data_IF_924761144311
#
_entry.id   IF_924761144311
#
_cell.length_a   1.000
_cell.length_b   1.000
_cell.length_c   1.000
_cell.angle_alpha   90.00
_cell.angle_beta   90.00
_cell.angle_gamma   90.00
#
_symmetry.space_group_name_H-M   'P 1'
#
loop_
_entity.id
_entity.type
_entity.pdbx_description
1 polymer ?
#
# COMPACT_ATOMS: atom_id res chain seq x y z
N UNK A 1 7.47 -6.44 0.57
CA UNK A 1 8.25 -6.19 0.03
C UNK A 1 9.97 -5.57 -0.08
N UNK A 2 10.75 -6.35 -0.62
CA UNK A 2 11.85 -6.14 -0.30
C UNK A 2 13.09 -6.29 -1.85
N UNK A 3 13.53 -5.37 -1.66
CA UNK A 3 15.05 -4.10 -2.49
C UNK A 3 15.84 -4.45 -2.46
N UNK A 4 16.93 -3.90 -2.94
CA UNK A 4 18.76 -3.33 -2.90
C UNK A 4 18.39 -2.13 -1.78
N UNK A 5 19.47 -1.57 -0.77
CA UNK A 5 19.02 -0.36 -0.71
C UNK A 5 19.22 0.82 -0.91
N UNK A 6 19.59 0.81 -2.07
CA UNK A 6 18.96 2.46 -2.98
C UNK A 6 17.88 2.13 -4.08
N UNK A 7 17.80 0.80 -4.42
CA UNK A 7 16.18 0.79 -5.43
C UNK A 7 14.86 1.59 -4.39
N UNK A 8 14.29 2.19 -5.25
CA UNK A 8 12.53 2.42 -4.92
C UNK A 8 12.44 1.42 -5.17
N UNK A 9 10.82 0.96 -4.44
CA UNK A 9 9.90 0.14 -4.22
C UNK A 9 8.76 1.41 -5.07
N UNK A 10 8.29 1.27 -6.04
CA UNK A 10 7.00 1.60 -6.80
C UNK A 10 5.94 0.61 -6.85
N UNK A 11 4.79 0.95 -5.91
CA UNK A 11 3.38 -0.19 -5.85
C UNK A 11 2.44 0.84 -6.60
N UNK A 12 1.68 0.15 -7.68
CA UNK A 12 0.54 0.57 -8.32
C UNK A 12 -0.41 -0.58 -7.50
N UNK A 13 -1.84 0.23 -6.92
CA UNK A 13 -2.67 -0.45 -6.45
C UNK A 13 -3.90 -0.54 -8.09
N UNK A 14 -3.43 -1.88 -8.63
CA UNK A 14 -4.25 -1.98 -9.71
C UNK A 14 -5.90 -2.31 -9.14
N UNK A 15 -6.09 -3.12 -8.47
CA UNK A 15 -8.10 -3.14 -7.69
C UNK A 15 -8.17 -3.19 -6.42
N UNK A 16 -8.77 -2.47 -6.18
CA UNK A 16 -9.06 -2.18 -4.77
C UNK A 16 -11.09 -2.44 -4.12
N UNK A 17 -11.35 -3.54 -3.71
CA UNK A 17 -12.92 -3.52 -2.94
C UNK A 17 -12.78 -3.85 -1.54
N UNK A 18 -13.92 -2.84 -1.34
CA UNK A 18 -13.76 -2.84 0.37
C UNK A 18 -14.76 -1.52 1.02
N UNK A 19 -14.98 -1.77 1.89
CA UNK A 19 -16.09 -0.52 2.43
C UNK A 19 -15.36 0.94 2.44
N UNK A 20 -15.74 2.03 1.92
CA UNK A 20 -15.39 3.14 1.54
C UNK A 20 -15.60 4.09 3.06
N UNK A 21 -14.56 4.65 3.79
CA UNK A 21 -14.79 5.45 4.90
C UNK A 21 -13.83 6.29 5.14
N UNK A 22 -13.87 7.34 5.36
CA UNK A 22 -12.86 8.02 6.06
C UNK A 22 -11.75 6.88 6.96
N UNK A 23 -10.66 7.30 6.87
CA UNK A 23 -9.26 6.84 7.71
C UNK A 23 -9.40 4.92 7.08
N UNK A 24 -9.99 4.60 6.53
CA UNK A 24 -10.45 3.33 6.03
C UNK A 24 -10.43 2.14 7.38
N UNK A 25 -11.81 2.92 8.33
CA UNK A 25 -11.59 2.25 9.86
C UNK A 25 -11.96 0.78 9.46
N UNK A 26 -12.76 0.21 8.37
CA UNK A 26 -13.57 -1.13 8.35
C UNK A 26 -12.64 -1.69 7.91
N UNK A 27 -11.49 -1.50 7.02
CA UNK A 27 -10.28 -2.45 6.42
C UNK A 27 -9.96 -1.67 5.35
N UNK A 28 -8.79 -2.31 4.78
CA UNK A 28 -7.72 -1.57 3.74
C UNK A 28 -6.74 -1.91 3.73
N UNK A 29 -5.86 -1.31 2.67
CA UNK A 29 -4.73 -2.01 2.04
C UNK A 29 -3.78 -0.67 3.14
N UNK A 30 -2.78 -0.89 3.51
CA UNK A 30 -2.28 0.11 4.23
C UNK A 30 -0.33 -0.17 3.58
N UNK A 31 0.12 1.05 2.97
CA UNK A 31 1.18 0.62 2.47
C UNK A 31 2.32 1.77 3.25
N UNK A 32 3.74 1.33 4.46
CA UNK A 32 4.43 2.06 4.52
C UNK A 32 5.47 2.83 3.89
N UNK A 33 5.13 3.45 3.36
CA UNK A 33 5.96 4.36 2.26
C UNK A 33 6.96 5.28 2.80
N UNK A 34 6.85 5.38 4.01
CA UNK A 34 8.21 6.81 4.43
C UNK A 34 8.93 6.12 4.96
N UNK A 35 10.57 7.06 5.21
CA UNK A 35 11.03 6.60 5.68
C UNK A 35 11.47 5.26 7.21
N UNK A 36 10.83 6.14 8.18
CA UNK A 36 10.66 5.21 9.60
C UNK A 36 9.24 4.52 9.12
N UNK A 37 9.78 3.38 8.83
CA UNK A 37 8.77 2.14 8.84
C UNK A 37 7.95 2.24 9.88
N UNK A 38 7.87 2.81 10.73
CA UNK A 38 7.08 2.98 12.85
C UNK A 38 6.23 3.46 12.47
N UNK A 39 5.71 4.36 11.57
CA UNK A 39 4.82 5.60 11.55
C UNK A 39 4.19 4.89 10.30
N UNK A 40 2.49 5.09 10.63
CA UNK A 40 1.40 5.41 9.43
C UNK A 40 1.28 5.24 8.74
N UNK A 41 1.23 3.87 7.63
CA UNK A 41 1.17 4.07 6.38
C UNK A 41 0.28 4.88 5.54
N UNK A 42 0.34 4.95 4.26
CA UNK A 42 -0.76 5.25 3.54
C UNK A 42 -2.04 4.10 3.40
N UNK A 43 -3.23 4.54 3.54
CA UNK A 43 -4.61 3.21 4.00
C UNK A 43 -5.43 3.62 2.59
N UNK A 44 -5.71 2.64 2.17
CA UNK A 44 -6.57 3.32 1.08
C UNK A 44 -8.03 1.68 1.57
N UNK A 45 -8.77 2.00 1.18
CA UNK A 45 -10.53 0.73 1.36
C UNK A 45 -10.92 0.67 0.56
N UNK A 46 -10.94 1.40 -0.96
CA UNK A 46 -12.02 1.09 -1.69
C UNK A 46 -11.60 1.33 -2.73
N UNK A 47 -12.42 1.34 -4.35
CA UNK A 47 -12.08 1.15 -6.03
C UNK A 47 -11.89 2.70 -6.13
N UNK A 48 -11.89 4.16 -5.37
CA UNK A 48 -11.48 5.27 -5.59
C UNK A 48 -9.58 5.23 -5.46
N UNK A 49 -9.43 4.30 -4.96
CA UNK A 49 -8.03 4.42 -5.12
C UNK A 49 -7.23 3.46 -6.10
N UNK A 50 -8.17 2.84 -7.26
CA UNK A 50 -6.97 2.13 -8.39
C UNK A 50 -6.16 3.02 -8.86
N UNK A 51 -5.42 2.28 -10.01
CA UNK A 51 -4.40 3.33 -10.17
C UNK A 51 -3.45 3.81 -9.23
N UNK A 52 -3.74 4.19 -8.14
CA UNK A 52 -2.71 4.89 -7.23
C UNK A 52 -1.64 4.23 -7.15
N UNK A 53 -0.25 4.90 -7.18
CA UNK A 53 0.97 4.84 -7.13
C UNK A 53 1.47 5.28 -5.69
N UNK A 54 2.12 4.54 -5.45
CA UNK A 54 3.41 5.17 -3.70
C UNK A 54 4.59 4.72 -4.09
N UNK A 55 5.60 5.45 -3.61
CA UNK A 55 7.11 4.89 -4.14
C UNK A 55 7.56 5.14 -2.29
N UNK A 56 8.45 4.08 -2.54
CA UNK A 56 8.62 4.23 -0.90
C UNK A 56 10.40 3.52 -1.49
N UNK A 57 11.15 3.96 -0.53
CA UNK A 57 13.04 3.83 -0.55
C UNK A 57 12.81 2.64 -0.11
N UNK A 58 13.96 1.80 -0.19
CA UNK A 58 14.10 0.45 -0.46
C UNK A 58 14.98 0.62 1.46
N UNK A 59 15.65 -0.58 2.02
CA UNK A 59 15.21 -2.24 1.14
C UNK A 59 13.81 -2.64 1.65
N UNK A 60 12.85 -2.03 2.56
CA UNK A 60 11.81 -2.76 2.82
C UNK A 60 10.74 -2.21 2.44
N UNK A 61 9.11 -2.51 1.55
CA UNK A 61 8.04 -1.64 1.66
C UNK A 61 7.10 -2.86 2.72
N UNK A 62 6.73 -2.12 3.92
CA UNK A 62 5.90 -2.99 4.77
C UNK A 62 4.33 -2.81 4.11
N UNK A 63 3.35 -3.90 3.49
CA UNK A 63 2.31 -3.91 2.95
C UNK A 63 1.27 -4.67 3.50
N UNK A 64 0.13 -4.31 4.29
CA UNK A 64 -0.80 -4.64 5.46
C UNK A 64 -1.85 -4.71 4.75
N UNK A 65 -2.89 -5.72 4.69
CA UNK A 65 -3.80 -6.01 4.06
C UNK A 65 -4.56 -6.27 5.56
N UNK A 66 -5.82 -5.67 5.68
CA UNK A 66 -6.33 -5.70 7.04
C UNK A 66 -8.15 -5.55 6.57
N UNK A 67 -8.63 -6.41 7.25
CA UNK A 67 -10.09 -6.55 7.51
C UNK A 67 -10.61 -6.21 9.03
N UNK A 68 -11.59 -5.55 9.38
CA UNK A 68 -12.72 -5.36 10.43
C UNK A 68 -14.18 -5.44 10.17
N UNK A 69 -14.78 -5.27 9.04
CA UNK A 69 -16.03 -5.32 8.62
C UNK A 69 -15.99 -5.84 6.94
N UNK A 70 -16.67 -6.83 7.38
CA UNK A 70 -17.03 -8.16 5.49
C UNK A 70 -15.59 -7.95 4.82
N UNK A 71 -15.56 -8.00 3.56
CA UNK A 71 -14.44 -8.01 3.04
C UNK A 71 -13.24 -7.19 2.58
N UNK A 72 -12.59 -7.46 2.55
CA UNK A 72 -11.51 -6.47 1.65
C UNK A 72 -10.41 -7.02 1.20
N UNK A 73 -10.67 -6.60 -0.81
CA UNK A 73 -9.49 -7.76 -1.66
C UNK A 73 -8.84 -6.07 -2.23
N UNK A 74 -7.50 -6.79 -2.37
CA UNK A 74 -6.60 -5.56 -2.92
C UNK A 74 -5.60 -6.43 -4.03
N UNK A 75 -5.24 -6.16 -5.11
CA UNK A 75 -4.52 -6.90 -6.13
C UNK A 75 -3.34 -4.98 -6.60
N UNK A 76 -1.98 -5.79 -6.24
CA UNK A 76 -1.23 -4.44 -6.25
C UNK A 76 -0.30 -5.04 -7.62
N UNK A 77 0.75 -4.06 -7.88
CA UNK A 77 1.43 -4.35 -9.02
C UNK A 77 2.81 -3.59 -8.58
N UNK A 78 4.23 -4.18 -8.44
CA UNK A 78 5.13 -3.54 -8.00
C UNK A 78 6.35 -3.86 -8.93
N UNK A 79 7.71 -2.89 -8.68
CA UNK A 79 8.19 -2.48 -9.93
C UNK A 79 9.26 -2.18 -9.23
N UNK A 80 10.81 -2.72 -8.92
CA UNK A 80 11.94 -1.90 -8.97
C UNK A 80 12.64 -1.16 -9.44
N UNK A 81 12.62 0.66 -9.52
CA UNK A 81 13.26 1.10 -9.77
C UNK A 81 14.72 1.54 -9.04
N UNK A 82 15.93 1.21 -10.23
CA UNK A 82 17.22 1.89 -9.90
C UNK A 82 17.40 3.46 -10.17
N UNK A 83 18.17 3.79 -8.73
CA UNK A 83 18.08 5.35 -9.02
C UNK A 83 19.26 5.47 -9.27
#
# INVERSE_FOLDING_TARGET
LQAEQRDIIEVEISSLSGSCSEGCIFGGLELKGDIDKRLTGYRFCCNRSNGKIVEANGPILPVILFSRKDYTRAQIRFRLKKK
#
